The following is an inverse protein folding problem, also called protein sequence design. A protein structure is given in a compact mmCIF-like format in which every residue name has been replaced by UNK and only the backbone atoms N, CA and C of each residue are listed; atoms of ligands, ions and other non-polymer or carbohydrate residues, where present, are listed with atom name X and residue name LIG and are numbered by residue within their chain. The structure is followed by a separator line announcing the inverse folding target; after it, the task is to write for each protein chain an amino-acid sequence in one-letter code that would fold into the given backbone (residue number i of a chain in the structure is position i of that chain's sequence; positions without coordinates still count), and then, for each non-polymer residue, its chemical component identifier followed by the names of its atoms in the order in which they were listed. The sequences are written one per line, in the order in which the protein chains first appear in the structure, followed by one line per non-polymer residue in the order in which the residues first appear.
data_IF_520367886526
#
_entry.id   IF_520367886526
#
_cell.length_a   1.000
_cell.length_b   1.000
_cell.length_c   1.000
_cell.angle_alpha   90.00
_cell.angle_beta   90.00
_cell.angle_gamma   90.00
#
_symmetry.space_group_name_H-M   'P 1'
#
loop_
_entity.id
_entity.type
_entity.pdbx_description
1 polymer ?
#
# COMPACT_ATOMS: atom_id res chain seq x y z
N UNK A 1 36.24 10.89 11.78
CA UNK A 1 35.71 11.16 10.70
C UNK A 1 34.61 11.75 10.74
N UNK A 2 34.09 12.95 10.38
CA UNK A 2 32.85 13.20 10.12
C UNK A 2 31.90 12.94 9.39
N UNK A 3 30.98 12.17 10.02
CA UNK A 3 29.90 11.45 9.51
C UNK A 3 29.45 11.91 8.02
N UNK A 4 29.48 11.58 6.58
CA UNK A 4 28.23 11.92 5.35
C UNK A 4 26.72 13.01 6.09
N UNK A 5 26.61 12.44 7.12
CA UNK A 5 25.31 12.47 7.95
C UNK A 5 25.54 13.19 8.74
N UNK A 6 26.78 13.47 8.78
CA UNK A 6 26.57 15.08 9.92
C UNK A 6 26.55 16.32 9.08
N UNK A 7 27.53 16.23 8.32
CA UNK A 7 27.75 17.42 6.65
C UNK A 7 26.07 17.27 6.16
N UNK A 8 25.45 16.32 6.22
CA UNK A 8 24.20 16.34 5.27
C UNK A 8 23.03 17.56 6.33
N UNK A 9 23.21 17.03 7.47
CA UNK A 9 22.66 17.95 8.63
C UNK A 9 22.80 19.52 8.44
N UNK A 10 24.23 19.75 8.76
CA UNK A 10 25.08 20.69 8.65
C UNK A 10 24.46 21.84 7.07
N UNK A 11 24.40 20.81 6.14
CA UNK A 11 23.60 21.91 4.77
C UNK A 11 22.54 21.66 4.67
N UNK A 12 21.55 21.23 6.08
CA UNK A 12 19.96 21.69 5.80
C UNK A 12 19.34 20.63 5.04
N UNK A 13 19.97 19.53 4.39
CA UNK A 13 19.96 18.11 3.86
C UNK A 13 18.91 16.98 4.99
N UNK A 14 17.71 16.56 4.74
CA UNK A 14 17.06 15.89 5.67
C UNK A 14 16.94 14.16 4.96
N UNK A 15 17.64 13.99 3.83
CA UNK A 15 17.37 12.87 3.10
C UNK A 15 19.07 12.33 2.24
N UNK A 16 19.50 11.35 2.57
CA UNK A 16 20.41 11.04 1.88
C UNK A 16 20.71 9.65 0.98
N UNK A 17 21.24 9.08 -0.07
CA UNK A 17 21.57 8.61 -0.63
C UNK A 17 22.74 7.44 0.00
N UNK A 18 22.02 6.71 -0.03
CA UNK A 18 22.91 5.43 0.43
C UNK A 18 23.78 4.00 -1.11
N UNK A 19 25.10 4.31 -0.96
CA UNK A 19 25.16 3.47 -2.41
C UNK A 19 26.23 2.82 -2.11
N UNK A 20 26.82 1.81 -2.55
CA UNK A 20 25.89 0.89 -3.03
C UNK A 20 25.23 -0.15 -2.21
N UNK A 21 24.12 -0.07 -1.74
CA UNK A 21 23.20 -0.44 -0.86
C UNK A 21 23.11 -1.57 -0.26
N UNK A 22 23.51 -3.11 -1.13
CA UNK A 22 23.12 -4.52 -0.72
C UNK A 22 24.91 -4.56 -0.13
N UNK A 23 25.59 -4.26 -1.31
CA UNK A 23 26.98 -4.50 -1.01
C UNK A 23 27.70 -3.84 0.41
N UNK A 24 27.01 -2.55 0.80
CA UNK A 24 27.55 -1.78 2.01
C UNK A 24 26.68 -2.49 3.27
N UNK A 25 26.05 -3.64 3.16
CA UNK A 25 25.38 -4.04 4.22
C UNK A 25 23.42 -4.22 4.38
N UNK A 26 23.17 -3.67 3.34
CA UNK A 26 21.86 -3.28 2.89
C UNK A 26 20.81 -2.46 4.28
N UNK A 27 19.92 -3.83 4.30
CA UNK A 27 18.67 -2.42 5.43
C UNK A 27 19.47 -2.46 6.51
N UNK A 28 20.15 -3.67 6.81
CA UNK A 28 20.70 -3.93 8.18
C UNK A 28 21.35 -2.77 8.85
N UNK A 29 22.62 -2.54 7.75
CA UNK A 29 23.83 -1.35 7.85
C UNK A 29 22.98 -0.01 8.40
N UNK A 30 21.48 0.43 7.28
CA UNK A 30 20.69 1.71 7.21
C UNK A 30 20.65 1.71 8.61
N UNK A 31 19.53 0.65 9.06
CA UNK A 31 19.01 0.14 10.61
C UNK A 31 19.93 1.03 11.41
N UNK A 32 20.66 0.67 10.99
CA UNK A 32 22.25 0.85 12.24
C UNK A 32 23.13 2.21 12.28
N UNK A 33 23.18 2.61 11.15
CA UNK A 33 23.45 4.20 11.03
C UNK A 33 22.10 5.20 11.13
N UNK A 34 20.67 4.96 11.36
CA UNK A 34 19.38 5.69 11.23
C UNK A 34 19.54 5.59 12.66
N UNK A 35 19.74 4.89 13.21
CA UNK A 35 19.55 4.84 15.05
C UNK A 35 19.55 6.44 15.43
N UNK A 36 21.12 7.00 15.27
CA UNK A 36 21.56 8.16 16.03
C UNK A 36 20.98 9.60 15.34
N UNK A 37 20.21 9.69 14.31
CA UNK A 37 19.89 10.15 13.26
C UNK A 37 18.40 10.02 13.00
N UNK A 38 17.77 10.99 13.91
CA UNK A 38 15.95 10.47 14.61
C UNK A 38 15.30 11.17 13.04
N UNK A 39 15.74 12.29 12.32
CA UNK A 39 14.89 13.13 11.84
C UNK A 39 15.41 12.79 9.98
N UNK A 40 16.90 11.87 9.87
CA UNK A 40 17.00 11.55 8.67
C UNK A 40 16.83 10.77 8.10
N UNK A 41 16.08 10.50 6.78
CA UNK A 41 15.79 9.92 5.64
C UNK A 41 16.99 9.28 4.60
N UNK A 42 16.30 8.17 4.29
CA UNK A 42 17.54 7.61 3.14
C UNK A 42 16.81 7.05 1.63
N UNK A 43 17.89 7.13 0.47
CA UNK A 43 17.07 6.75 -0.44
C UNK A 43 18.52 5.52 -1.03
N UNK A 44 18.30 4.23 -0.61
CA UNK A 44 19.04 3.15 -0.69
C UNK A 44 19.10 2.73 -2.61
N UNK A 45 20.17 2.82 -3.16
CA UNK A 45 20.17 2.48 -4.54
C UNK A 45 21.92 1.76 -4.80
N UNK A 46 21.73 0.53 -5.37
CA UNK A 46 22.58 -0.45 -5.65
C UNK A 46 22.26 -1.65 -5.45
N UNK A 47 21.83 -2.47 -5.70
CA UNK A 47 21.18 -4.07 -5.52
C UNK A 47 19.99 -4.02 -5.19
N UNK A 48 19.27 -2.83 -5.45
CA UNK A 48 17.40 -3.32 -4.95
C UNK A 48 17.14 -3.55 -6.04
N UNK A 49 16.05 -4.34 -6.05
CA UNK A 49 15.22 -5.71 -7.28
C UNK A 49 13.91 -5.56 -6.30
N UNK A 50 13.34 -6.56 -7.23
CA UNK A 50 11.41 -7.18 -6.89
C UNK A 50 11.58 -7.20 -6.10
N UNK A 51 12.81 -8.74 -5.42
CA UNK A 51 12.49 -9.57 -4.15
C UNK A 51 12.84 -8.81 -2.89
N UNK A 52 13.73 -7.39 -3.01
CA UNK A 52 13.90 -6.74 -2.12
C UNK A 52 13.48 -5.07 -1.46
N UNK A 53 12.57 -5.09 -2.20
CA UNK A 53 12.38 -3.32 -2.51
C UNK A 53 11.37 -3.00 -1.63
N UNK A 54 10.25 -4.39 -1.48
CA UNK A 54 9.35 -4.03 -0.08
C UNK A 54 10.10 -3.78 1.42
N UNK A 55 11.03 -4.55 1.24
CA UNK A 55 11.35 -5.00 2.73
C UNK A 55 12.37 -3.83 3.03
N UNK A 56 13.12 -3.13 2.27
CA UNK A 56 13.39 -1.20 2.36
C UNK A 56 12.22 -0.57 2.48
N UNK A 57 11.22 -0.50 1.90
CA UNK A 57 10.26 0.60 1.99
C UNK A 57 9.57 0.26 3.15
N UNK A 58 9.29 -0.77 3.95
CA UNK A 58 9.04 -0.93 5.40
C UNK A 58 9.54 -0.36 6.03
N UNK A 59 10.81 -0.13 6.11
CA UNK A 59 11.07 0.93 7.05
C UNK A 59 11.06 2.28 6.75
N UNK A 60 10.34 3.13 7.93
CA UNK A 60 10.26 3.89 7.44
C UNK A 60 10.63 5.35 7.69
N UNK A 61 12.05 5.00 7.47
CA UNK A 61 13.35 6.09 7.29
C UNK A 61 13.80 6.01 5.81
N UNK A 62 13.31 5.34 5.14
CA UNK A 62 13.05 5.00 3.55
C UNK A 62 12.43 5.61 3.00
N UNK A 63 12.82 6.57 2.21
CA UNK A 63 11.45 7.34 1.16
C UNK A 63 11.17 6.73 -0.48
N UNK A 64 12.21 6.49 -0.56
CA UNK A 64 12.22 5.69 -1.80
C UNK A 64 13.86 4.74 -2.29
N UNK A 65 13.85 3.89 -3.22
CA UNK A 65 14.77 2.89 -3.52
C UNK A 65 15.00 3.16 -4.93
N UNK A 66 16.01 3.31 -5.30
CA UNK A 66 16.90 3.66 -6.80
C UNK A 66 17.46 2.07 -7.26
N UNK A 67 16.51 1.71 -8.28
CA UNK A 67 17.38 0.49 -9.04
C UNK A 67 17.42 0.75 -10.67
N UNK A 68 18.58 -0.06 -11.15
CA UNK A 68 18.54 -0.24 -12.59
C UNK A 68 17.69 -1.52 -12.72
N UNK A 69 17.26 -2.27 -12.43
CA UNK A 69 16.56 -3.84 -12.96
C UNK A 69 15.10 -3.63 -13.82
N UNK A 70 14.88 -2.42 -13.64
CA UNK A 70 13.56 -1.87 -14.39
C UNK A 70 13.96 -1.26 -15.83
N UNK A 71 15.11 -0.94 -16.29
CA UNK A 71 15.47 -0.39 -16.87
C UNK A 71 17.09 -0.83 -17.09
N UNK A 72 17.46 -2.00 -17.75
CA UNK A 72 18.39 -2.99 -18.20
C UNK A 72 19.14 -2.43 -19.64
N UNK A 73 20.44 -2.21 -19.30
CA UNK A 73 20.88 -1.72 -20.41
C UNK A 73 20.99 -2.05 -21.83
N UNK A 74 20.70 -3.73 -22.02
CA UNK A 74 20.17 -4.34 -23.16
C UNK A 74 19.21 -4.10 -23.81
N UNK A 75 18.12 -3.99 -22.99
CA UNK A 75 16.74 -3.36 -23.14
C UNK A 75 16.83 -2.08 -23.85
N UNK A 76 17.60 -0.95 -23.39
CA UNK A 76 17.71 0.61 -24.03
C UNK A 76 18.43 0.39 -25.23
N UNK A 77 19.48 -0.71 -25.45
CA UNK A 77 20.38 -0.50 -26.78
C UNK A 77 19.28 -1.53 -27.51
N UNK A 78 18.25 -2.42 -27.29
CA UNK A 78 17.78 -2.96 -28.01
C UNK A 78 16.28 -2.39 -28.78
N UNK A 79 16.41 -1.19 -27.69
CA UNK A 79 15.14 -0.25 -28.04
C UNK A 79 13.52 -0.90 -27.84
N UNK A 80 13.67 -1.97 -26.46
CA UNK A 80 12.68 -2.47 -26.11
C UNK A 80 11.75 -1.81 -25.16
N UNK A 81 11.31 -0.60 -25.72
CA UNK A 81 10.69 0.35 -24.26
C UNK A 81 9.46 -0.23 -24.31
N UNK A 82 8.56 -1.31 -24.55
CA UNK A 82 7.39 -1.48 -23.86
C UNK A 82 7.85 -2.39 -22.75
N UNK A 83 9.04 -3.34 -23.12
CA UNK A 83 9.46 -3.72 -21.78
C UNK A 83 9.86 -3.34 -20.46
N UNK A 84 10.45 -2.34 -20.84
CA UNK A 84 10.73 -1.38 -19.80
C UNK A 84 9.48 -1.01 -18.87
N UNK A 85 8.62 -0.11 -19.63
CA UNK A 85 7.44 0.16 -19.33
C UNK A 85 7.06 -0.77 -18.68
N UNK A 86 6.59 -2.24 -18.78
CA UNK A 86 6.22 -3.17 -18.18
C UNK A 86 7.14 -3.54 -17.23
N UNK A 87 8.13 -3.82 -17.06
CA UNK A 87 8.87 -3.74 -15.64
C UNK A 87 9.20 -2.42 -14.79
N UNK A 88 9.01 -1.49 -14.88
CA UNK A 88 8.58 -0.42 -14.05
C UNK A 88 7.25 -0.74 -13.49
N UNK A 89 6.21 -0.96 -14.27
CA UNK A 89 4.75 -0.90 -13.97
C UNK A 89 4.85 -1.86 -12.60
N UNK A 90 5.69 -3.44 -13.12
CA UNK A 90 5.66 -4.32 -12.19
C UNK A 90 6.42 -3.76 -11.15
N UNK A 91 7.16 -3.35 -11.03
CA UNK A 91 7.78 -2.94 -9.70
C UNK A 91 6.81 -1.91 -8.73
N UNK A 92 6.23 -0.84 -9.64
CA UNK A 92 5.22 -0.23 -9.21
C UNK A 92 3.96 -1.28 -7.80
N UNK A 93 3.80 -1.61 -9.16
CA UNK A 93 2.48 -3.14 -8.86
C UNK A 93 3.24 -4.15 -7.43
N UNK A 94 4.20 -4.56 -7.44
CA UNK A 94 5.33 -5.03 -6.45
C UNK A 94 5.19 -3.93 -5.07
N UNK A 95 5.30 -2.10 -5.24
CA UNK A 95 5.64 -1.96 -4.55
C UNK A 95 4.33 -1.30 -3.14
N UNK A 96 3.21 -1.46 -4.15
CA UNK A 96 1.83 -1.53 -4.01
C UNK A 96 0.69 -2.31 -3.18
N UNK A 97 1.20 -3.67 -3.88
CA UNK A 97 0.88 -5.48 -3.59
C UNK A 97 -0.36 -5.05 -3.39
N UNK A 98 -1.09 -4.57 -4.30
CA UNK A 98 -2.61 -4.58 -4.22
C UNK A 98 -3.31 -6.26 -3.82
N UNK A 99 -4.24 -5.99 -3.06
CA UNK A 99 -4.87 -7.94 -2.79
C UNK A 99 -6.49 -7.54 -2.49
N UNK A 100 -6.95 -8.15 -3.05
CA UNK A 100 -8.82 -8.34 -2.51
C UNK A 100 -8.66 -8.45 -1.06
N UNK A 101 -9.34 -7.07 0.11
CA UNK A 101 -9.20 -7.94 1.32
C UNK A 101 -10.50 -8.30 1.59
N UNK A 102 -11.75 -7.61 1.34
CA UNK A 102 -13.26 -8.13 1.37
C UNK A 102 -13.76 -7.63 -0.08
N UNK A 103 -14.93 -8.91 0.42
CA UNK A 103 -16.13 -8.38 -0.31
C UNK A 103 -17.21 -7.45 0.68
N UNK A 104 -17.93 -6.68 0.42
CA UNK A 104 -18.61 -5.89 1.32
C UNK A 104 -20.53 -6.09 0.66
N UNK A 105 -21.19 -6.60 1.45
CA UNK A 105 -22.62 -7.04 0.97
C UNK A 105 -23.26 -6.10 1.90
N UNK A 106 -24.20 -5.28 0.96
CA UNK A 106 -25.42 -4.37 1.97
C UNK A 106 -26.48 -5.19 2.52
N UNK A 107 -27.15 -5.33 3.47
CA UNK A 107 -28.10 -5.68 3.86
C UNK A 107 -28.97 -4.83 4.85
N UNK A 108 -30.77 -5.01 4.75
CA UNK A 108 -31.60 -3.74 4.87
C UNK A 108 -31.41 -3.85 6.16
N UNK A 109 -30.76 -4.59 7.65
CA UNK A 109 -31.14 -4.69 8.91
C UNK A 109 -29.98 -5.25 9.43
N UNK A 110 -29.73 -5.07 10.69
CA UNK A 110 -29.13 -6.19 11.59
C UNK A 110 -29.13 -7.82 11.62
N UNK A 111 -30.63 -7.73 11.48
CA UNK A 111 -30.78 -9.43 11.74
C UNK A 111 -30.47 -10.08 10.32
N UNK A 112 -30.70 -9.33 9.06
CA UNK A 112 -31.03 -10.08 7.86
C UNK A 112 -28.75 -10.02 7.79
N UNK A 113 -28.38 -9.03 8.55
CA UNK A 113 -27.08 -9.15 8.11
C UNK A 113 -26.29 -10.27 9.14
N UNK A 114 -26.76 -10.73 10.29
CA UNK A 114 -26.27 -11.03 11.00
C UNK A 114 -26.64 -13.24 10.44
N UNK A 115 -27.71 -12.89 9.94
CA UNK A 115 -28.44 -14.11 9.46
C UNK A 115 -27.83 -14.75 8.28
N UNK A 116 -27.22 -13.67 7.29
CA UNK A 116 -26.68 -13.77 5.78
C UNK A 116 -24.85 -14.40 6.13
N UNK A 117 -24.01 -13.66 7.11
CA UNK A 117 -23.17 -13.67 7.60
C UNK A 117 -23.07 -15.18 8.05
N UNK A 118 -23.61 -15.55 9.11
CA UNK A 118 -23.74 -16.94 10.12
C UNK A 118 -23.98 -18.01 8.76
N UNK A 119 -24.92 -17.56 7.78
CA UNK A 119 -25.07 -18.76 6.68
C UNK A 119 -23.87 -18.82 5.57
N UNK A 120 -23.07 -18.08 5.66
CA UNK A 120 -21.80 -17.97 5.03
C UNK A 120 -20.89 -18.82 5.59
N UNK A 121 -21.11 -18.57 6.78
CA UNK A 121 -19.84 -18.77 8.09
C UNK A 121 -20.12 -20.13 8.39
N UNK A 122 -21.54 -20.66 8.31
CA UNK A 122 -22.01 -22.02 8.60
C UNK A 122 -21.53 -23.48 7.10
N UNK A 123 -21.82 -22.28 5.31
CA UNK A 123 -21.47 -23.17 4.77
C UNK A 123 -19.86 -23.85 4.10
N UNK A 124 -19.49 -22.76 4.46
CA UNK A 124 -17.74 -22.70 4.56
C UNK A 124 -16.86 -23.10 5.35
N UNK A 125 -17.09 -23.24 6.90
CA UNK A 125 -16.60 -23.13 8.08
C UNK A 125 -15.58 -22.43 8.45
N UNK A 126 -16.29 -21.06 8.06
CA UNK A 126 -15.68 -19.74 8.39
C UNK A 126 -15.84 -19.51 10.05
N UNK A 127 -14.99 -18.83 11.04
CA UNK A 127 -15.54 -17.87 12.11
C UNK A 127 -16.76 -16.80 11.17
N UNK A 128 -18.08 -16.41 12.23
CA UNK A 128 -18.50 -15.15 11.93
C UNK A 128 -18.04 -14.45 13.46
N UNK A 129 -18.05 -12.89 13.18
CA UNK A 129 -17.51 -12.11 14.13
C UNK A 129 -18.95 -11.03 13.97
N UNK A 130 -19.33 -10.58 14.54
CA UNK A 130 -20.47 -9.37 14.81
C UNK A 130 -19.19 -7.95 15.34
N UNK A 131 -19.71 -7.30 14.18
CA UNK A 131 -18.85 -5.67 15.05
C UNK A 131 -20.16 -4.85 15.13
N UNK A 132 -19.88 -3.42 15.13
CA UNK A 132 -20.42 -2.17 15.15
C UNK A 132 -21.70 -2.23 14.08
N UNK A 133 -21.16 -2.20 13.20
CA UNK A 133 -21.71 -1.75 11.81
C UNK A 133 -21.84 -2.87 10.99
N UNK A 134 -21.07 -4.00 11.16
CA UNK A 134 -21.09 -5.04 10.16
C UNK A 134 -20.86 -6.27 10.67
N UNK A 135 -21.42 -7.22 10.27
CA UNK A 135 -20.90 -8.62 10.89
C UNK A 135 -20.04 -9.29 9.63
N UNK A 136 -18.88 -10.05 10.03
CA UNK A 136 -17.30 -10.37 8.92
C UNK A 136 -18.05 -12.25 8.84
N UNK A 137 -18.02 -12.75 7.57
CA UNK A 137 -18.16 -14.69 7.34
C UNK A 137 -16.42 -14.29 6.78
N UNK A 138 -15.56 -15.15 7.97
CA UNK A 138 -14.11 -15.10 7.77
C UNK A 138 -13.28 -13.70 7.59
N UNK A 139 -12.72 -13.35 7.10
CA UNK A 139 -11.69 -12.05 6.53
C UNK A 139 -12.30 -11.93 5.10
N UNK A 140 -13.21 -12.15 4.68
CA UNK A 140 -13.03 -11.95 3.16
C UNK A 140 -14.72 -11.54 2.94
N UNK A 141 -15.88 -11.70 3.20
CA UNK A 141 -17.26 -11.59 3.31
C UNK A 141 -17.43 -10.66 4.82
N UNK A 142 -18.02 -8.96 4.19
CA UNK A 142 -18.25 -8.10 5.22
C UNK A 142 -19.96 -8.45 5.02
N UNK A 143 -20.70 -8.30 5.38
CA UNK A 143 -21.92 -7.99 5.86
C UNK A 143 -22.35 -6.64 6.60
N UNK A 144 -23.08 -5.85 6.06
CA UNK A 144 -23.07 -4.54 6.39
C UNK A 144 -24.64 -4.27 7.55
N UNK A 145 -24.50 -3.78 8.59
CA UNK A 145 -26.30 -3.68 8.93
C UNK A 145 -27.38 -2.79 8.68
N UNK A 146 -27.03 -2.05 7.71
CA UNK A 146 -27.67 -0.93 6.96
C UNK A 146 -27.07 -1.03 5.56
N UNK A 147 -27.88 -0.38 4.70
CA UNK A 147 -27.15 -0.03 3.23
C UNK A 147 -25.92 0.94 3.64
N UNK A 148 -24.79 0.60 2.95
CA UNK A 148 -24.14 1.98 2.84
C UNK A 148 -23.60 2.58 1.49
N UNK A 149 -21.93 3.01 0.99
CA UNK A 149 -22.25 3.38 -0.40
C UNK A 149 -21.82 1.74 -0.93
N UNK A 150 -22.23 2.43 -2.72
CA UNK A 150 -22.10 1.55 -3.69
C UNK A 150 -23.09 0.87 -3.45
N UNK A 151 -24.23 0.77 -4.99
CA UNK A 151 -25.29 -0.13 -5.03
C UNK A 151 -25.50 -1.52 -5.04
N UNK A 152 -24.47 -2.45 -5.33
CA UNK A 152 -24.18 -3.97 -4.81
C UNK A 152 -23.68 -3.83 -3.54
N UNK A 153 -22.90 -2.88 -2.95
CA UNK A 153 -22.12 -3.44 -1.53
C UNK A 153 -20.86 -2.80 -2.18
N UNK A 154 -19.57 -3.22 -1.28
CA UNK A 154 -18.55 -2.41 -1.77
C UNK A 154 -16.77 -3.30 -1.71
N UNK A 155 -16.06 -3.59 -2.82
CA UNK A 155 -15.18 -4.02 -2.14
C UNK A 155 -13.67 -3.64 -1.85
N UNK A 156 -12.85 -3.74 -0.85
CA UNK A 156 -11.89 -3.55 -0.77
C UNK A 156 -10.63 -4.27 -1.14
N UNK A 157 -9.67 -3.03 -1.45
CA UNK A 157 -8.33 -3.69 -1.71
C UNK A 157 -7.66 -3.09 -0.93
N UNK A 158 -6.74 -4.25 -0.08
CA UNK A 158 -5.45 -3.53 0.61
C UNK A 158 -4.56 -3.58 0.02
N UNK A 159 -3.71 -2.64 0.42
CA UNK A 159 -2.11 -1.88 -0.17
C UNK A 159 -1.36 -2.06 0.84
N UNK A 160 0.37 -2.30 0.80
CA UNK A 160 0.87 -2.22 1.65
C UNK A 160 1.30 -0.52 1.75
N UNK A 161 1.14 0.69 1.09
CA UNK A 161 1.24 1.82 1.24
C UNK A 161 -0.03 2.67 0.57
N UNK A 162 -0.92 2.87 1.76
CA UNK A 162 -1.95 3.42 1.33
C UNK A 162 -2.10 5.23 0.55
N UNK A 163 -1.05 6.05 1.10
CA UNK A 163 -1.07 6.95 0.56
C UNK A 163 -0.13 7.31 -0.62
N UNK A 164 0.71 6.25 -0.73
CA UNK A 164 1.86 5.96 -1.99
C UNK A 164 0.48 5.37 -3.10
N UNK A 165 -0.53 4.84 -2.87
CA UNK A 165 -1.28 3.95 -3.81
C UNK A 165 -2.36 5.13 -4.06
N UNK A 166 -3.30 6.08 -3.21
CA UNK A 166 -4.00 7.42 -3.45
C UNK A 166 -3.20 8.35 -4.47
N UNK A 167 -1.70 8.56 -4.41
CA UNK A 167 -1.04 9.44 -4.92
C UNK A 167 -0.79 9.05 -6.31
N UNK A 168 -0.15 7.89 -6.40
CA UNK A 168 -0.10 6.93 -8.13
C UNK A 168 -1.48 7.01 -8.87
N UNK A 169 -2.51 6.54 -8.32
CA UNK A 169 -3.44 6.29 -9.07
C UNK A 169 -4.32 7.71 -9.26
N UNK A 170 -4.22 8.95 -7.96
CA UNK A 170 -5.04 10.29 -8.88
C UNK A 170 -3.76 10.61 -10.29
N UNK A 171 -2.60 10.76 -9.50
CA UNK A 171 -1.50 11.18 -10.31
C UNK A 171 -1.22 10.84 -11.73
N UNK A 172 -1.18 9.46 -11.78
CA UNK A 172 -0.61 8.28 -13.12
C UNK A 172 -2.06 8.07 -14.08
N UNK A 173 -2.71 7.45 -12.77
CA UNK A 173 -4.27 6.90 -14.00
C UNK A 173 -5.49 8.04 -13.47
N UNK A 174 -5.59 9.41 -13.04
CA UNK A 174 -6.51 10.02 -12.88
C UNK A 174 -7.61 9.63 -12.00
N UNK A 175 -7.61 8.70 -11.04
CA UNK A 175 -8.20 8.43 -10.09
C UNK A 175 -8.76 9.25 -9.14
N UNK A 176 -9.75 9.61 -8.93
CA UNK A 176 -10.40 10.40 -7.86
C UNK A 176 -11.24 9.97 -6.86
N UNK A 177 -10.60 10.48 -5.37
CA UNK A 177 -10.83 10.07 -4.03
C UNK A 177 -11.68 10.59 -3.55
N UNK A 178 -12.95 10.18 -2.73
CA UNK A 178 -13.96 10.86 -1.66
C UNK A 178 -13.26 11.13 -0.26
N UNK A 179 -12.59 12.28 -0.06
CA UNK A 179 -11.94 12.93 0.76
C UNK A 179 -12.50 12.37 2.35
N UNK A 180 -13.89 13.19 2.22
CA UNK A 180 -14.76 12.55 3.33
C UNK A 180 -15.08 11.00 3.79
N UNK A 181 -14.77 10.31 2.94
CA UNK A 181 -14.74 8.93 3.44
C UNK A 181 -13.74 8.70 4.10
N UNK A 182 -12.09 9.48 4.06
CA UNK A 182 -11.20 8.78 4.63
C UNK A 182 -11.34 8.39 6.43
N UNK A 183 -10.56 7.40 6.48
CA UNK A 183 -10.28 6.94 7.97
C UNK A 183 -8.97 7.23 8.09
N UNK A 184 -8.34 7.62 9.47
CA UNK A 184 -7.65 8.16 9.89
C UNK A 184 -7.37 7.13 11.08
N UNK A 185 -6.15 6.90 11.30
CA UNK A 185 -5.85 6.93 12.65
C UNK A 185 -5.38 7.87 13.61
N UNK A 186 -5.06 7.75 14.76
CA UNK A 186 -5.34 8.77 16.08
C UNK A 186 -3.59 9.48 15.95
N UNK A 187 -2.56 9.23 14.77
CA UNK A 187 -1.69 9.76 14.47
C UNK A 187 -1.64 10.36 13.02
N UNK A 188 -2.99 10.40 12.69
CA UNK A 188 -3.38 10.94 11.51
C UNK A 188 -3.02 10.20 10.15
N UNK A 189 -2.63 8.86 10.20
CA UNK A 189 -2.19 8.10 9.11
C UNK A 189 -4.18 7.42 8.43
N UNK A 190 -3.69 7.51 7.08
CA UNK A 190 -4.58 7.25 6.16
C UNK A 190 -4.83 5.58 6.54
N UNK A 191 -5.94 5.09 6.65
CA UNK A 191 -6.45 3.69 6.75
C UNK A 191 -7.50 2.69 5.87
N UNK A 192 -8.01 3.94 5.43
CA UNK A 192 -8.98 3.85 4.46
C UNK A 192 -9.29 5.18 3.85
N UNK A 193 -9.56 4.76 2.32
CA UNK A 193 -10.64 5.69 1.67
C UNK A 193 -10.97 5.39 0.14
N UNK A 194 -12.13 5.41 0.11
CA UNK A 194 -12.84 5.40 -1.18
C UNK A 194 -12.63 6.07 -2.68
N UNK A 195 -12.65 5.42 -3.46
CA UNK A 195 -13.22 6.22 -4.72
C UNK A 195 -14.14 6.58 -5.05
N UNK A 196 -14.60 8.00 -5.61
CA UNK A 196 -15.39 8.87 -5.83
C UNK A 196 -16.98 7.99 -6.98
N UNK A 197 -15.45 7.13 -8.00
CA UNK A 197 -16.25 6.05 -8.93
C UNK A 197 -17.02 4.76 -8.41
N UNK A 198 -18.10 4.35 -8.39
CA UNK A 198 -18.33 3.40 -8.67
C UNK A 198 -17.93 2.27 -10.23
N UNK A 199 -17.53 0.97 -9.60
CA UNK A 199 -17.24 -0.14 -10.45
C UNK A 199 -18.19 -1.06 -10.70
N UNK A 200 -18.78 -1.72 -11.63
CA UNK A 200 -19.60 -2.36 -11.64
C UNK A 200 -21.03 -2.69 -10.78
N UNK A 201 -21.12 -1.40 -10.30
CA UNK A 201 -22.08 -1.29 -9.25
C UNK A 201 -21.60 -1.35 -7.33
N UNK A 202 -20.14 -1.45 -7.33
CA UNK A 202 -19.62 -1.57 -6.15
C UNK A 202 -18.72 -0.40 -5.71
N UNK A 203 -19.06 0.09 -4.68
CA UNK A 203 -18.00 0.78 -3.99
C UNK A 203 -16.85 0.50 -4.00
N UNK A 204 -15.47 0.80 -4.54
CA UNK A 204 -14.31 0.73 -4.35
C UNK A 204 -13.52 1.33 -3.06
N UNK A 205 -13.00 0.50 -2.03
CA UNK A 205 -12.11 1.94 -1.55
C UNK A 205 -10.44 0.65 -1.39
N UNK A 206 -9.44 1.69 -0.91
CA UNK A 206 -8.39 1.32 -0.55
C UNK A 206 -8.34 0.96 1.13
N UNK A 207 -8.01 0.54 1.82
CA UNK A 207 -7.46 -0.28 2.91
C UNK A 207 -5.93 -0.16 3.01
N UNK A 208 -5.01 -0.01 4.25
CA UNK A 208 -3.85 -0.41 4.07
C UNK A 208 -4.06 -1.66 5.27
N UNK A 209 -2.41 -2.76 4.78
CA UNK A 209 -2.53 -3.86 5.36
C UNK A 209 -1.71 -3.27 6.67
#
# INVERSE_FOLDING_TARGET
EMCIRDRAIELGLDVVKFFPAEQSGGLAKIKAMAAPYVNMKFMPTGGVNAKNLTSYLDFPKIIACGGSWMVPGDLINAGEWDKIEQLTREAVQTMLGFELAHVGVNAENEEEAVKAANRFAFIFGMPAKVGNSSVFAGSALEVMKTPYLGKNGHIAVKTNYIERAVNYLSTVLGVEFNEESAKRDAKGNLKAIYLKEEIGGFAVHLVQK
#
